data_IF_339718116209
#
_entry.id   IF_339718116209
#
_cell.length_a   1.000
_cell.length_b   1.000
_cell.length_c   1.000
_cell.angle_alpha   90.00
_cell.angle_beta   90.00
_cell.angle_gamma   90.00
#
_symmetry.space_group_name_H-M   'P 1'
#
loop_
_entity.id
_entity.type
_entity.pdbx_description
1 polymer ?
#
# COMPACT_ATOMS: atom_id res chain seq x y z
N UNK A 1 -34.21 -8.27 -11.48
CA UNK A 1 -33.65 -8.05 -9.96
C UNK A 1 -32.06 -9.02 -10.02
N UNK A 2 -31.37 -8.48 -11.23
CA UNK A 2 -29.68 -8.77 -10.64
C UNK A 2 -28.99 -7.93 -11.41
N UNK A 3 -28.99 -6.77 -11.79
CA UNK A 3 -28.24 -5.31 -12.21
C UNK A 3 -27.37 -4.72 -10.80
N UNK A 4 -28.35 -4.56 -9.54
CA UNK A 4 -27.85 -3.43 -8.83
C UNK A 4 -26.77 -4.22 -7.68
N UNK A 5 -26.49 -5.23 -7.72
CA UNK A 5 -25.61 -6.69 -6.96
C UNK A 5 -24.61 -6.34 -7.81
N UNK A 6 -24.28 -6.24 -9.09
CA UNK A 6 -23.03 -6.46 -9.87
C UNK A 6 -22.62 -4.67 -9.62
N UNK A 7 -23.40 -3.54 -9.41
CA UNK A 7 -22.69 -2.26 -9.30
C UNK A 7 -22.49 -2.13 -8.24
N UNK A 8 -22.66 -3.06 -6.98
CA UNK A 8 -22.16 -3.26 -5.48
C UNK A 8 -20.70 -3.90 -5.41
N UNK A 9 -20.36 -4.86 -6.37
CA UNK A 9 -19.27 -4.62 -6.69
C UNK A 9 -18.27 -4.21 -7.16
N UNK A 10 -18.70 -3.03 -7.94
CA UNK A 10 -17.99 -2.32 -8.43
C UNK A 10 -17.29 -1.25 -7.36
N UNK A 11 -18.03 -0.91 -6.32
CA UNK A 11 -17.42 -0.11 -5.92
C UNK A 11 -17.43 0.31 -4.14
N UNK A 12 -16.82 -1.48 -3.64
CA UNK A 12 -16.15 -1.20 -2.99
C UNK A 12 -14.50 -0.76 -2.34
N UNK A 13 -14.67 0.63 -2.39
CA UNK A 13 -13.00 1.34 -2.16
C UNK A 13 -12.76 0.92 -0.85
N UNK A 14 -11.86 -0.60 -0.88
CA UNK A 14 -11.43 -0.98 0.42
C UNK A 14 -9.84 0.10 0.72
N UNK A 15 -9.65 1.15 1.44
CA UNK A 15 -8.68 1.76 1.87
C UNK A 15 -7.70 1.32 1.80
N UNK A 16 -7.70 -0.04 2.33
CA UNK A 16 -6.43 -0.89 2.48
C UNK A 16 -5.64 -0.75 0.92
N UNK A 17 -6.11 -0.86 0.11
CA UNK A 17 -5.63 -0.93 -1.52
C UNK A 17 -5.11 -0.07 -1.58
N UNK A 18 -5.56 1.09 -1.85
CA UNK A 18 -4.95 2.28 -1.85
C UNK A 18 -3.89 2.87 -1.15
N UNK A 19 -3.35 2.81 0.24
CA UNK A 19 -2.17 2.44 1.29
C UNK A 19 -0.92 1.67 0.45
N UNK A 20 -1.90 0.14 -0.26
CA UNK A 20 -0.87 -0.77 -0.86
C UNK A 20 -0.31 0.04 -1.80
N UNK A 21 -1.13 0.71 -2.73
CA UNK A 21 -0.36 1.23 -3.99
C UNK A 21 0.06 2.66 -3.40
N UNK A 22 0.03 2.90 -2.77
CA UNK A 22 0.99 4.07 -2.25
C UNK A 22 2.26 4.01 -2.00
N UNK A 23 2.35 2.70 -0.82
CA UNK A 23 3.74 1.90 -0.82
C UNK A 23 4.12 1.65 -1.97
N UNK A 24 3.47 1.36 -2.85
CA UNK A 24 4.51 0.67 -4.41
C UNK A 24 4.65 2.26 -5.03
N UNK A 25 3.69 2.95 -5.14
CA UNK A 25 4.07 4.29 -5.96
C UNK A 25 5.43 5.00 -5.43
N UNK A 26 5.50 5.32 -4.23
CA UNK A 26 6.45 5.73 -3.64
C UNK A 26 7.94 5.36 -3.50
N UNK A 27 8.32 3.74 -3.20
CA UNK A 27 8.93 3.09 -2.70
C UNK A 27 9.56 2.10 -3.37
N UNK A 28 8.28 0.64 -3.31
CA UNK A 28 8.46 -0.33 -3.52
C UNK A 28 8.82 -0.55 -5.33
N UNK A 29 7.80 -0.11 -6.23
CA UNK A 29 8.02 -0.16 -8.01
C UNK A 29 9.38 -0.22 -8.36
N UNK A 30 10.14 1.03 -7.71
CA UNK A 30 11.48 1.11 -8.57
C UNK A 30 12.63 0.18 -7.90
N UNK A 31 12.17 -0.90 -6.71
CA UNK A 31 13.35 -1.90 -6.04
C UNK A 31 13.14 -2.88 -7.19
N UNK A 32 15.02 -3.30 -7.29
CA UNK A 32 15.54 -4.02 -8.43
C UNK A 32 15.98 -4.91 -7.40
N UNK A 33 16.19 -5.00 -6.47
CA UNK A 33 16.66 -6.17 -5.29
C UNK A 33 15.31 -5.89 -4.69
N UNK A 34 14.18 -7.18 -4.20
CA UNK A 34 13.83 -7.19 -3.35
C UNK A 34 13.59 -7.93 -1.68
N UNK A 35 14.97 -8.76 -2.31
CA UNK A 35 15.33 -9.51 -0.93
C UNK A 35 16.05 -8.57 -0.29
N UNK A 36 16.89 -7.21 -0.81
CA UNK A 36 17.96 -6.42 0.09
C UNK A 36 16.64 -5.60 0.56
N UNK A 37 15.46 -4.89 -0.76
CA UNK A 37 14.42 -3.86 0.04
C UNK A 37 13.68 -4.65 1.20
N UNK A 38 13.86 -6.03 1.10
CA UNK A 38 13.07 -6.79 2.43
C UNK A 38 13.70 -6.79 3.82
N UNK A 39 15.13 -7.26 3.67
CA UNK A 39 16.05 -7.36 5.31
C UNK A 39 16.07 -5.81 5.04
N UNK A 40 16.61 -4.55 4.31
CA UNK A 40 16.44 -3.06 5.12
C UNK A 40 15.30 -2.98 5.50
N UNK A 41 14.14 -3.18 5.26
CA UNK A 41 12.89 -3.38 6.21
C UNK A 41 12.17 -4.36 6.89
N UNK A 42 13.22 -5.02 7.52
CA UNK A 42 12.64 -5.84 8.19
C UNK A 42 11.20 -6.44 7.97
N UNK A 43 10.94 -7.04 6.49
CA UNK A 43 9.50 -7.11 6.28
C UNK A 43 10.11 -8.93 5.06
N UNK A 44 9.20 -10.08 5.23
CA UNK A 44 9.27 -10.72 4.05
C UNK A 44 9.38 -10.25 3.29
N UNK A 45 10.16 -10.99 1.90
CA UNK A 45 10.37 -10.75 0.32
C UNK A 45 9.37 -10.54 -0.22
N UNK A 46 8.43 -11.74 -0.08
CA UNK A 46 6.93 -12.56 -0.53
C UNK A 46 6.30 -10.92 -0.38
N UNK A 47 6.20 -10.40 0.55
CA UNK A 47 5.12 -8.84 0.74
C UNK A 47 5.75 -8.19 0.41
N UNK A 48 7.28 -7.55 -0.05
CA UNK A 48 7.87 -6.69 -1.42
C UNK A 48 7.51 -6.91 -2.55
N UNK A 49 7.20 -8.65 -3.29
CA UNK A 49 6.75 -8.51 -4.27
C UNK A 49 5.08 -8.52 -4.57
N UNK A 50 4.17 -8.84 -3.28
CA UNK A 50 3.02 -8.76 -3.63
C UNK A 50 2.97 -7.47 -3.26
N UNK A 51 3.18 -6.37 -2.85
CA UNK A 51 2.96 -4.72 -2.88
C UNK A 51 3.17 -4.82 -4.65
N UNK A 52 4.73 -5.10 -4.85
CA UNK A 52 4.75 -4.63 -6.00
C UNK A 52 4.07 -5.03 -7.03
N UNK A 53 3.52 -6.05 -7.00
CA UNK A 53 2.64 -6.85 -8.18
C UNK A 53 1.02 -6.36 -7.94
N UNK A 54 1.08 -5.42 -7.18
CA UNK A 54 -0.30 -5.16 -6.60
C UNK A 54 -1.47 -6.47 -6.48
N UNK A 55 -0.80 -7.44 -5.63
CA UNK A 55 -1.26 -9.00 -5.50
C UNK A 55 -1.69 -9.37 -4.10
N UNK A 56 -1.90 -7.95 -3.57
CA UNK A 56 -2.37 -7.69 -1.89
C UNK A 56 -3.16 -6.51 -1.99
N UNK A 57 -4.88 -6.58 -0.97
CA UNK A 57 -5.38 -6.13 -0.62
C UNK A 57 -4.82 -4.85 0.10
N UNK A 58 -3.96 -5.53 1.16
CA UNK A 58 -3.17 -4.94 2.54
C UNK A 58 -2.13 -5.01 2.73
N UNK A 59 -1.43 -4.20 3.27
CA UNK A 59 -0.13 -4.45 3.89
C UNK A 59 -0.73 -4.24 6.00
N UNK A 60 0.21 -5.33 6.89
CA UNK A 60 0.34 -4.99 7.98
C UNK A 60 0.63 -3.59 8.51
N UNK A 61 0.12 -3.28 9.35
CA UNK A 61 0.50 -1.75 10.47
C UNK A 61 2.27 -1.68 10.32
N UNK A 62 2.62 -2.78 11.43
CA UNK A 62 3.97 -2.72 11.69
C UNK A 62 4.87 -3.26 10.01
N UNK A 63 3.99 -3.51 8.75
CA UNK A 63 4.94 -3.31 7.59
C UNK A 63 4.82 -1.88 7.01
N UNK A 64 4.14 -1.21 7.31
CA UNK A 64 4.03 -0.05 7.11
C UNK A 64 4.97 0.83 8.21
N UNK A 65 4.46 0.71 9.41
CA UNK A 65 5.74 1.34 10.06
C UNK A 65 7.27 1.03 9.85
N UNK A 66 7.88 -0.22 9.15
CA UNK A 66 8.96 -0.30 9.18
C UNK A 66 9.45 -0.01 7.83
N UNK A 67 8.46 0.40 7.09
CA UNK A 67 9.23 0.59 5.84
C UNK A 67 9.34 2.45 5.68
N UNK A 68 8.10 2.75 5.91
CA UNK A 68 8.21 4.30 6.98
C UNK A 68 9.52 4.76 7.58
N UNK A 69 10.21 3.82 8.63
CA UNK A 69 11.19 4.87 9.34
C UNK A 69 12.03 4.26 8.64
N UNK A 70 12.28 3.25 7.95
CA UNK A 70 13.70 2.64 7.17
C UNK A 70 13.57 3.62 5.36
N UNK A 71 12.48 4.48 5.69
CA UNK A 71 12.48 5.92 4.37
C UNK A 71 13.06 6.99 4.60
N UNK A 72 12.63 7.10 6.79
CA UNK A 72 12.99 8.40 6.80
C UNK A 72 11.87 9.37 6.95
N UNK A 73 10.49 8.51 6.68
CA UNK A 73 9.39 9.19 6.71
C UNK A 73 8.59 8.84 8.07
N UNK A 74 7.69 9.34 8.91
CA UNK A 74 6.66 8.91 9.86
C UNK A 74 5.70 8.40 9.21
N UNK A 75 5.22 7.55 9.88
CA UNK A 75 3.56 7.13 9.83
C UNK A 75 2.48 7.99 8.92
N UNK A 76 2.16 9.37 9.96
CA UNK A 76 1.37 10.34 9.41
C UNK A 76 1.89 10.95 7.97
N UNK A 77 2.83 11.26 7.81
CA UNK A 77 3.69 11.95 6.59
C UNK A 77 3.19 11.26 5.14
N UNK A 78 3.11 9.76 5.54
CA UNK A 78 3.09 8.75 4.36
C UNK A 78 1.78 9.15 4.52
N UNK A 79 0.56 9.25 5.14
CA UNK A 79 -0.51 8.66 5.15
C UNK A 79 -1.12 10.30 4.27
N UNK A 80 -0.23 11.94 4.71
CA UNK A 80 -0.70 12.72 4.10
C UNK A 80 -0.40 12.55 2.34
N UNK A 81 0.70 12.31 2.12
CA UNK A 81 1.61 11.45 0.82
C UNK A 81 0.39 10.54 -0.05
N UNK A 82 -0.03 9.96 0.98
CA UNK A 82 -1.28 8.51 0.27
C UNK A 82 -2.16 9.53 0.17
N UNK A 83 -2.60 10.29 0.87
CA UNK A 83 -3.90 10.97 -0.02
C UNK A 83 -3.80 12.20 -0.94
N UNK A 84 -2.71 12.40 -1.20
CA UNK A 84 -2.17 13.12 -1.82
C UNK A 84 -2.49 12.45 -3.53
N UNK A 85 -1.99 11.32 -3.53
CA UNK A 85 -1.74 10.20 -4.53
C UNK A 85 -3.18 9.82 -4.22
N UNK A 86 -3.89 9.56 -3.81
CA UNK A 86 -5.08 8.86 -3.50
C UNK A 86 -6.34 9.42 -2.91
N UNK A 87 -6.60 10.11 -3.45
CA UNK A 87 -8.18 11.44 -2.91
C UNK A 87 -9.10 10.38 -2.11
N UNK A 88 -9.16 8.98 -2.83
CA UNK A 88 -10.19 7.97 -1.78
C UNK A 88 -9.75 7.47 -0.44
N UNK A 89 -8.21 8.08 0.15
CA UNK A 89 -8.19 8.13 1.41
C UNK A 89 -8.64 8.95 2.36
N UNK A 90 -9.11 10.00 1.54
CA UNK A 90 -9.73 10.71 2.35
C UNK A 90 -10.75 10.44 3.49
N UNK A 91 -10.69 11.04 4.95
CA UNK A 91 -11.92 11.02 5.43
C UNK A 91 -12.65 12.21 5.75
N UNK A 92 -14.19 11.49 4.62
CA UNK A 92 -15.22 12.72 5.04
C UNK A 92 -15.60 12.76 5.96
#
# INVERSE_FOLDING_TARGET
MFLFTILLFVKMDDRNVYIVKALNELWIKQVTNNTEFANKNNIDEKTVRNIKGLKTESASLQTIINICETQGMNLSDFFKHAESLFPQLKFN
#
